data_IF_315301124461
#
_entry.id   IF_315301124461
#
_cell.length_a   1.000
_cell.length_b   1.000
_cell.length_c   1.000
_cell.angle_alpha   90.00
_cell.angle_beta   90.00
_cell.angle_gamma   90.00
#
_symmetry.space_group_name_H-M   'P 1'
#
loop_
_entity.id
_entity.type
_entity.pdbx_description
1 polymer ?
#
# COMPACT_ATOMS: atom_id res chain seq x y z
N UNK A 1 9.49 -1.02 -17.86
CA UNK A 1 10.03 -0.30 -16.82
C UNK A 1 9.51 -1.15 -15.52
N UNK A 2 10.54 -0.98 -14.32
CA UNK A 2 9.80 -1.81 -12.95
C UNK A 2 10.19 -0.72 -11.85
N UNK A 3 9.49 -0.68 -11.06
CA UNK A 3 9.58 0.09 -9.95
C UNK A 3 9.33 -1.13 -8.95
N UNK A 4 10.22 -1.24 -8.17
CA UNK A 4 10.74 -1.92 -6.99
C UNK A 4 9.56 -1.41 -5.61
N UNK A 5 8.86 -2.18 -5.14
CA UNK A 5 7.66 -1.50 -3.84
C UNK A 5 8.61 -2.40 -2.99
N UNK A 6 8.42 -1.68 -1.37
CA UNK A 6 9.00 -2.26 -0.14
C UNK A 6 7.96 -1.85 0.50
N UNK A 7 7.07 -2.40 1.34
CA UNK A 7 6.46 -2.31 2.59
C UNK A 7 7.15 -2.39 3.70
N UNK A 8 7.27 -1.33 4.71
CA UNK A 8 8.30 -1.64 6.12
C UNK A 8 6.89 -1.07 7.46
N UNK A 9 6.38 -2.14 8.05
CA UNK A 9 5.89 -1.99 9.28
C UNK A 9 6.46 -2.13 10.29
N UNK A 10 6.65 -0.73 11.27
CA UNK A 10 7.49 -0.61 12.72
C UNK A 10 8.71 -1.10 12.50
N UNK A 11 9.25 -0.45 10.89
CA UNK A 11 10.83 -0.81 10.65
C UNK A 11 10.69 -1.98 9.99
N UNK A 12 10.04 -2.77 9.84
CA UNK A 12 10.64 -4.38 9.78
C UNK A 12 10.20 -4.47 8.23
N UNK A 13 10.40 -5.39 7.25
CA UNK A 13 10.16 -4.93 5.78
C UNK A 13 8.91 -6.41 6.33
N UNK A 14 8.09 -5.90 4.96
CA UNK A 14 6.66 -6.77 5.21
C UNK A 14 6.39 -7.84 3.96
N UNK A 15 6.76 -6.71 2.36
CA UNK A 15 6.56 -7.24 1.79
C UNK A 15 7.35 -6.48 0.80
N UNK A 16 7.86 -7.09 -0.59
CA UNK A 16 8.69 -6.46 -1.83
C UNK A 16 7.97 -7.22 -2.81
N UNK A 17 7.76 -6.45 -3.58
CA UNK A 17 7.27 -6.13 -4.76
C UNK A 17 7.60 -5.52 -5.92
N UNK A 18 7.12 -6.04 -7.21
CA UNK A 18 7.87 -5.31 -8.66
C UNK A 18 6.00 -4.88 -9.33
N UNK A 19 6.25 -3.70 -9.94
CA UNK A 19 5.49 -3.38 -10.60
C UNK A 19 5.85 -3.48 -11.64
N UNK A 20 5.26 -3.82 -12.70
CA UNK A 20 6.21 -3.64 -14.12
C UNK A 20 5.36 -2.64 -15.08
N UNK A 21 5.63 -1.99 -15.57
CA UNK A 21 5.23 -0.61 -16.23
C UNK A 21 5.45 -0.92 -17.60
N UNK A 22 4.74 -1.29 -18.85
CA UNK A 22 4.83 -1.02 -20.04
C UNK A 22 5.37 -0.23 -20.87
N UNK A 23 6.37 0.24 -21.11
CA UNK A 23 7.14 1.26 -21.33
C UNK A 23 6.23 1.86 -22.61
N UNK A 24 6.00 1.45 -23.58
CA UNK A 24 5.21 2.01 -24.42
C UNK A 24 3.98 2.71 -24.27
N UNK A 25 3.66 2.91 -23.03
CA UNK A 25 2.73 3.67 -22.54
C UNK A 25 3.09 5.02 -21.69
N UNK A 26 4.25 5.03 -21.43
CA UNK A 26 5.29 5.84 -20.70
C UNK A 26 6.55 7.05 -21.91
N UNK A 27 6.44 6.04 -22.76
CA UNK A 27 7.96 6.45 -23.47
C UNK A 27 7.82 7.71 -24.09
N UNK A 28 6.22 8.23 -24.46
CA UNK A 28 5.92 9.86 -24.57
C UNK A 28 5.34 11.04 -23.67
N UNK A 29 5.73 10.41 -22.21
CA UNK A 29 5.68 11.12 -21.01
C UNK A 29 6.52 11.53 -20.89
N UNK A 30 6.32 12.99 -20.46
CA UNK A 30 7.66 14.00 -19.46
C UNK A 30 8.23 13.14 -18.26
N UNK A 31 8.98 13.33 -17.54
CA UNK A 31 9.64 12.96 -16.62
C UNK A 31 8.31 12.85 -15.53
N UNK A 32 7.69 14.15 -15.01
CA UNK A 32 6.77 14.98 -14.04
C UNK A 32 5.19 13.95 -14.45
N UNK A 33 4.72 13.57 -15.73
CA UNK A 33 3.94 12.63 -15.32
C UNK A 33 4.48 11.54 -15.81
N UNK A 34 5.50 10.47 -15.85
CA UNK A 34 6.10 9.26 -15.43
C UNK A 34 5.79 9.18 -13.94
N UNK A 35 6.41 10.02 -13.19
CA UNK A 35 6.39 10.33 -11.56
C UNK A 35 4.95 10.19 -10.80
N UNK A 36 4.32 10.95 -11.86
CA UNK A 36 2.77 10.99 -11.47
C UNK A 36 2.26 9.72 -11.64
N UNK A 37 2.49 9.09 -12.56
CA UNK A 37 1.67 7.74 -13.21
C UNK A 37 2.29 6.64 -12.51
N UNK A 38 3.59 6.86 -11.85
CA UNK A 38 4.01 6.01 -10.40
C UNK A 38 2.93 5.84 -9.48
N UNK A 39 2.75 6.99 -9.37
CA UNK A 39 2.28 7.27 -7.94
C UNK A 39 1.49 6.40 -8.13
N UNK A 40 -0.07 6.89 -8.61
CA UNK A 40 -1.25 6.33 -9.26
C UNK A 40 -0.96 4.87 -9.00
N UNK A 41 -0.38 3.96 -9.59
CA UNK A 41 0.39 2.96 -9.86
C UNK A 41 0.76 2.20 -8.46
N UNK A 42 1.66 2.82 -7.60
CA UNK A 42 2.07 2.52 -6.45
C UNK A 42 0.61 2.13 -5.59
N UNK A 43 -0.39 3.77 -5.56
CA UNK A 43 -1.53 3.35 -4.98
C UNK A 43 -2.66 2.36 -4.58
N UNK A 44 -2.84 2.14 -6.44
CA UNK A 44 -3.64 1.52 -6.55
C UNK A 44 -2.97 -0.13 -6.34
N UNK A 45 -1.68 -0.17 -6.32
CA UNK A 45 -1.46 -1.58 -5.22
C UNK A 45 -1.39 -1.40 -4.17
N UNK A 46 -1.27 -0.44 -3.14
CA UNK A 46 -1.42 -0.39 -1.89
C UNK A 46 -2.72 -1.22 -1.44
N UNK A 47 -3.65 -0.22 -2.03
CA UNK A 47 -5.22 -0.54 -2.03
C UNK A 47 -5.66 -1.94 -1.98
N UNK A 48 -4.75 -2.55 -2.99
CA UNK A 48 -5.20 -3.70 -3.61
C UNK A 48 -4.12 -5.15 -2.39
N UNK A 49 -3.34 -4.66 -1.84
CA UNK A 49 -2.14 -5.51 -1.39
C UNK A 49 -3.03 -5.75 0.47
N UNK A 50 -2.93 -4.18 0.69
CA UNK A 50 -2.96 -3.52 2.03
C UNK A 50 -4.15 -3.75 2.46
N UNK A 51 -4.58 -4.51 3.59
CA UNK A 51 -6.05 -4.32 4.74
C UNK A 51 -5.44 -4.46 6.10
N UNK A 52 -5.88 -3.07 6.76
CA UNK A 52 -5.96 -2.99 8.37
C UNK A 52 -7.31 -3.41 8.71
N UNK A 53 -7.46 -4.37 9.60
CA UNK A 53 -8.23 -4.43 10.62
C UNK A 53 -8.30 -4.34 11.89
N UNK A 54 -9.18 -4.10 12.55
CA UNK A 54 -9.18 -3.61 14.21
C UNK A 54 -10.57 -3.80 14.67
N UNK A 55 -10.57 -4.04 15.45
CA UNK A 55 -11.59 -4.24 16.58
C UNK A 55 -11.07 -3.62 18.38
N UNK A 56 -12.29 -2.97 19.12
CA UNK A 56 -12.21 -2.67 20.27
C UNK A 56 -12.17 -3.43 20.93
N UNK A 57 -11.54 -3.74 21.98
CA UNK A 57 -11.29 -4.34 23.13
C UNK A 57 -11.88 -3.68 24.04
N UNK A 58 -13.73 -3.66 24.59
CA UNK A 58 -13.82 -3.38 25.96
C UNK A 58 -13.53 -4.33 26.56
N UNK A 59 -12.46 -3.55 28.10
CA UNK A 59 -12.24 -4.38 29.11
C UNK A 59 -13.85 -4.08 29.97
N UNK A 60 -13.91 -5.40 30.18
CA UNK A 60 -15.81 -6.00 31.11
C UNK A 60 -16.05 -5.10 31.86
N UNK A 61 -17.42 -4.91 31.47
CA UNK A 61 -18.41 -5.01 31.64
C UNK A 61 -18.95 -6.17 32.25
N UNK A 62 -18.23 -6.33 33.82
CA UNK A 62 -18.82 -6.67 35.20
C UNK A 62 -18.52 -6.18 36.10
N UNK A 63 -19.89 -6.03 36.56
CA UNK A 63 -20.30 -6.22 37.43
C UNK A 63 -21.54 -5.62 37.78
N UNK A 64 -22.83 -6.45 37.13
CA UNK A 64 -24.13 -6.21 37.69
C UNK A 64 -23.97 -7.39 38.47
N UNK A 65 -23.93 -6.96 39.92
CA UNK A 65 -24.83 -7.87 41.18
C UNK A 65 -25.43 -7.52 42.01
N UNK A 66 -26.97 -7.70 42.08
CA UNK A 66 -27.96 -7.21 43.05
C UNK A 66 -27.73 -7.24 44.13
#
# INVERSE_FOLDING_TARGET
MHVRLRLFVAGRLVCEDRLDIDYRKIQNLSKEEIESAIDVLVRDWADRVIRIEWETENEGEEQGST
#
